data_IF_163113028245
#
_entry.id   IF_163113028245
#
_cell.length_a   1.000
_cell.length_b   1.000
_cell.length_c   1.000
_cell.angle_alpha   90.00
_cell.angle_beta   90.00
_cell.angle_gamma   90.00
#
_symmetry.space_group_name_H-M   'P 1'
#
loop_
_entity.id
_entity.type
_entity.pdbx_description
1 polymer ?
#
# COMPACT_ATOMS: atom_id res chain seq x y z
N UNK A 1 9.12 -19.26 4.11
CA UNK A 1 9.23 -17.63 4.82
C UNK A 1 8.27 -16.43 4.09
N UNK A 2 7.89 -15.83 5.63
CA UNK A 2 6.75 -14.38 5.15
C UNK A 2 7.29 -13.89 3.86
N UNK A 3 6.24 -13.23 3.03
CA UNK A 3 6.30 -12.50 2.06
C UNK A 3 7.14 -10.99 2.33
N UNK A 4 7.90 -10.62 2.22
CA UNK A 4 8.40 -9.35 2.31
C UNK A 4 8.35 -8.17 0.76
N UNK A 5 9.11 -6.97 1.57
CA UNK A 5 8.37 -5.90 0.50
C UNK A 5 9.99 -5.86 -0.35
N UNK A 6 10.98 -6.54 -0.39
CA UNK A 6 11.61 -7.18 -1.26
C UNK A 6 11.13 -7.46 -2.58
N UNK A 7 10.17 -8.58 -1.83
CA UNK A 7 9.40 -9.92 -3.20
C UNK A 7 8.44 -8.53 -3.77
N UNK A 8 7.73 -7.73 -2.59
CA UNK A 8 6.49 -7.19 -3.03
C UNK A 8 7.00 -6.11 -4.19
N UNK A 9 8.20 -5.29 -4.27
CA UNK A 9 9.09 -4.37 -5.34
C UNK A 9 9.56 -5.15 -6.22
N UNK A 10 9.98 -6.47 -6.66
CA UNK A 10 10.05 -7.09 -7.57
C UNK A 10 8.87 -7.65 -8.57
N UNK A 11 7.66 -7.33 -7.34
CA UNK A 11 6.71 -7.85 -9.03
C UNK A 11 6.33 -6.91 -10.25
N UNK A 12 6.54 -7.59 -11.06
CA UNK A 12 6.27 -6.81 -12.67
C UNK A 12 4.55 -6.56 -12.51
N UNK A 13 3.75 -7.43 -11.90
CA UNK A 13 2.78 -7.01 -11.73
C UNK A 13 2.26 -5.95 -10.65
N UNK A 14 2.58 -5.63 -9.93
CA UNK A 14 2.54 -4.38 -8.76
C UNK A 14 2.97 -3.36 -9.41
N UNK A 15 4.53 -3.35 -10.06
CA UNK A 15 5.14 -2.05 -10.83
C UNK A 15 4.47 -1.44 -12.21
N UNK A 16 3.91 -2.22 -12.66
CA UNK A 16 2.95 -1.74 -14.15
C UNK A 16 1.62 -1.04 -13.59
N UNK A 17 1.29 -1.30 -12.64
CA UNK A 17 0.29 -0.53 -12.03
C UNK A 17 0.47 0.38 -10.95
N UNK A 18 1.57 0.71 -10.60
CA UNK A 18 1.97 2.04 -10.01
C UNK A 18 2.77 2.90 -11.06
N UNK A 19 3.02 2.37 -12.35
CA UNK A 19 3.29 3.48 -13.32
C UNK A 19 2.18 3.61 -14.23
N UNK A 20 1.34 2.76 -14.06
CA UNK A 20 -0.32 2.93 -14.62
C UNK A 20 -1.02 3.81 -14.05
N UNK A 21 -0.88 3.73 -13.31
CA UNK A 21 -1.38 4.81 -11.95
C UNK A 21 -1.08 6.12 -12.32
N UNK A 22 0.15 5.90 -12.01
CA UNK A 22 1.25 7.82 -12.46
C UNK A 22 0.05 8.08 -13.38
N UNK A 23 0.50 7.58 -14.61
CA UNK A 23 -0.19 8.04 -15.64
C UNK A 23 -1.48 8.35 -15.84
N UNK A 24 -2.18 7.72 -15.18
CA UNK A 24 -3.87 8.15 -15.08
C UNK A 24 -3.78 9.48 -14.09
N UNK A 25 -3.19 9.69 -13.29
CA UNK A 25 -3.25 10.70 -12.30
C UNK A 25 -2.27 12.14 -12.85
N UNK A 26 -1.39 11.78 -13.42
CA UNK A 26 -0.95 12.63 -14.88
C UNK A 26 -1.74 13.69 -15.71
N UNK A 27 -2.84 12.75 -16.36
CA UNK A 27 -3.62 12.90 -17.68
C UNK A 27 -4.78 13.61 -16.69
N UNK A 28 -5.00 13.44 -15.49
CA UNK A 28 -6.10 14.37 -14.74
C UNK A 28 -5.36 15.66 -13.94
N UNK A 29 -4.44 16.00 -14.12
CA UNK A 29 -3.42 17.14 -13.59
C UNK A 29 -2.66 17.20 -12.12
N UNK A 30 -2.56 15.84 -11.73
CA UNK A 30 -1.81 15.54 -10.64
C UNK A 30 -0.66 15.23 -11.24
N UNK A 31 0.61 15.81 -9.76
CA UNK A 31 1.27 15.96 -10.00
C UNK A 31 2.65 14.83 -9.56
N UNK A 32 2.05 13.72 -8.94
CA UNK A 32 3.38 13.21 -8.49
C UNK A 32 2.63 11.71 -7.42
N UNK A 33 2.52 11.00 -7.86
CA UNK A 33 2.16 9.56 -7.44
C UNK A 33 2.98 8.25 -8.24
N UNK A 34 4.35 8.58 -8.40
CA UNK A 34 5.28 7.76 -8.51
C UNK A 34 5.78 7.03 -7.68
N UNK A 35 6.84 6.26 -8.16
CA UNK A 35 7.77 5.30 -7.30
C UNK A 35 8.33 5.77 -6.34
N UNK A 36 8.71 7.21 -6.54
CA UNK A 36 9.01 7.67 -5.43
C UNK A 36 8.08 8.69 -4.30
N UNK A 37 7.21 8.07 -4.45
CA UNK A 37 5.98 9.00 -3.57
C UNK A 37 5.71 7.73 -3.14
N UNK A 38 5.28 6.15 -3.71
CA UNK A 38 5.17 4.99 -2.76
C UNK A 38 6.00 4.77 -2.58
N UNK A 39 7.97 4.87 -2.30
CA UNK A 39 8.70 4.59 -1.67
C UNK A 39 8.91 5.23 -0.53
N UNK A 40 8.59 6.58 -1.08
CA UNK A 40 8.39 7.28 0.86
C UNK A 40 7.38 7.13 1.60
N UNK A 41 6.32 7.01 1.25
CA UNK A 41 5.47 6.32 2.09
C UNK A 41 5.39 4.82 3.38
N UNK A 42 6.09 4.12 1.91
CA UNK A 42 6.89 2.86 2.34
C UNK A 42 7.34 2.89 3.42
N UNK A 43 8.49 3.85 3.48
CA UNK A 43 9.87 3.44 3.99
C UNK A 43 9.13 4.39 5.73
N UNK A 44 8.35 5.45 5.22
CA UNK A 44 8.15 6.22 6.60
C UNK A 44 7.08 5.80 7.19
N UNK A 45 6.01 4.81 6.92
CA UNK A 45 5.21 3.79 7.63
C UNK A 45 6.02 2.85 8.38
N UNK A 46 6.84 2.01 7.89
CA UNK A 46 7.76 1.22 8.34
C UNK A 46 8.29 2.07 9.84
N UNK A 47 9.01 3.18 9.50
CA UNK A 47 10.21 3.86 10.30
C UNK A 47 8.94 4.18 11.15
N UNK A 48 7.94 4.77 10.87
CA UNK A 48 7.47 5.17 12.34
C UNK A 48 6.97 4.12 13.25
N UNK A 49 6.66 2.57 13.21
CA UNK A 49 6.56 1.49 13.84
C UNK A 49 7.58 0.97 14.34
N UNK A 50 8.98 1.40 13.78
CA UNK A 50 10.07 0.72 14.38
C UNK A 50 10.58 1.61 15.57
N UNK A 51 10.35 3.14 15.10
CA UNK A 51 10.89 4.27 16.03
C UNK A 51 9.30 4.29 17.11
N UNK A 52 8.43 3.80 17.12
CA UNK A 52 7.59 3.40 18.81
C UNK A 52 7.96 2.05 18.90
N UNK A 53 8.54 1.18 18.82
CA UNK A 53 9.43 0.23 19.06
C UNK A 53 7.99 -0.90 19.11
N UNK A 54 7.44 -0.92 17.75
CA UNK A 54 6.03 -2.18 17.19
C UNK A 54 7.35 -3.19 16.42
N UNK A 55 6.36 -4.02 16.59
CA UNK A 55 7.35 -5.61 16.08
C UNK A 55 7.52 -5.77 14.50
N UNK A 56 8.64 -5.97 14.42
CA UNK A 56 9.78 -5.64 12.80
C UNK A 56 8.74 -6.11 12.03
N UNK A 57 7.92 -7.53 11.81
CA UNK A 57 6.57 -7.89 11.18
C UNK A 57 5.72 -6.70 11.10
N UNK A 58 4.92 -5.89 12.00
CA UNK A 58 4.23 -5.05 11.43
C UNK A 58 4.63 -4.26 11.03
N UNK A 59 5.82 -3.70 11.49
CA UNK A 59 6.75 -2.42 10.76
C UNK A 59 6.68 -3.12 8.72
N UNK A 60 7.19 -3.99 8.39
CA UNK A 60 7.40 -4.76 7.10
C UNK A 60 5.78 -4.61 6.35
N UNK A 61 4.54 -5.11 7.30
CA UNK A 61 3.40 -4.92 6.85
C UNK A 61 2.82 -3.52 6.19
N UNK A 62 3.23 -2.17 6.97
CA UNK A 62 2.92 -1.29 6.65
C UNK A 62 3.86 -0.97 5.56
N UNK A 63 5.09 -1.36 5.77
CA UNK A 63 6.29 -1.13 4.34
C UNK A 63 5.16 -1.77 3.15
N UNK A 64 4.71 -2.57 2.77
CA UNK A 64 3.76 -3.26 2.24
C UNK A 64 2.86 -2.76 1.58
N UNK A 65 2.16 -2.05 2.66
CA UNK A 65 0.75 -1.15 2.35
C UNK A 65 1.21 0.11 1.94
N UNK A 66 2.22 0.85 2.55
CA UNK A 66 2.60 1.94 1.66
C UNK A 66 2.80 1.64 0.16
N UNK A 67 3.88 0.80 -0.09
CA UNK A 67 3.96 0.77 -1.32
C UNK A 67 2.79 -0.12 -2.73
N UNK A 68 1.86 -0.14 -1.90
CA UNK A 68 0.87 -0.71 -2.47
C UNK A 68 -0.31 0.20 -2.73
N UNK A 69 -0.24 1.46 -1.73
CA UNK A 69 -1.58 1.61 -1.47
C UNK A 69 -2.48 2.62 -2.32
N UNK A 70 -1.76 3.05 -3.16
CA UNK A 70 -2.32 4.04 -4.72
C UNK A 70 -2.23 3.18 -5.61
N UNK A 71 -1.89 1.78 -5.99
CA UNK A 71 -2.56 1.01 -7.15
C UNK A 71 -4.08 0.88 -7.48
N UNK A 72 -4.82 1.56 -7.27
CA UNK A 72 -6.27 1.37 -7.15
C UNK A 72 -6.62 3.03 -8.26
N UNK A 73 -5.42 3.68 -7.96
CA UNK A 73 -5.94 4.71 -8.98
C UNK A 73 -5.87 4.45 -10.63
N UNK A 74 -5.38 3.32 -10.99
CA UNK A 74 -5.65 2.41 -12.17
C UNK A 74 -7.07 2.51 -13.03
N UNK A 75 -8.17 2.62 -11.80
CA UNK A 75 -9.53 2.39 -12.25
C UNK A 75 -9.85 3.86 -11.96
N UNK A 76 -9.75 4.08 -10.82
CA UNK A 76 -10.66 5.47 -10.69
C UNK A 76 -9.27 6.24 -9.55
N UNK A 77 -9.79 7.56 -9.67
CA UNK A 77 -8.97 8.06 -8.37
C UNK A 77 -10.25 8.17 -7.12
N UNK A 78 -11.74 8.50 -7.62
CA UNK A 78 -12.45 8.22 -6.66
C UNK A 78 -12.65 6.81 -6.34
N UNK A 79 -11.99 6.35 -4.76
CA UNK A 79 -12.42 5.24 -4.28
C UNK A 79 -11.78 4.62 -4.49
N UNK A 80 -10.28 4.96 -5.29
CA UNK A 80 -9.05 4.32 -5.15
C UNK A 80 -8.36 3.40 -4.15
N UNK A 81 -8.40 4.10 -2.61
CA UNK A 81 -8.81 3.25 -1.53
C UNK A 81 -8.96 2.04 -1.69
N UNK A 82 -10.55 2.15 -1.91
CA UNK A 82 -11.44 0.60 -1.48
C UNK A 82 -10.38 -0.30 -2.78
N UNK A 83 -10.77 0.12 -4.40
CA UNK A 83 -10.58 -0.58 -5.36
C UNK A 83 -9.04 -1.20 -5.40
N UNK A 84 -7.97 -0.23 -4.54
CA UNK A 84 -6.69 -0.20 -4.48
C UNK A 84 -6.57 -1.86 -3.52
N UNK A 85 -6.96 -1.62 -2.25
CA UNK A 85 -7.27 -2.97 -1.50
C UNK A 85 -8.23 -4.37 -1.65
N UNK A 86 -8.68 -4.14 -2.70
CA UNK A 86 -9.31 -5.67 -3.63
C UNK A 86 -7.97 -5.83 -4.86
N UNK A 87 -7.50 -5.33 -5.28
CA UNK A 87 -5.94 -5.51 -5.90
C UNK A 87 -5.41 -6.37 -5.21
N UNK A 88 -5.15 -5.07 -4.19
CA UNK A 88 -3.96 -5.75 -3.45
C UNK A 88 -4.11 -7.23 -2.47
N UNK A 89 -5.64 -7.29 -2.08
CA UNK A 89 -6.14 -9.01 -2.03
C UNK A 89 -6.03 -9.96 -2.72
N UNK A 90 -6.13 -9.85 -3.82
CA UNK A 90 -5.93 -10.75 -4.76
C UNK A 90 -4.19 -10.80 -5.51
N UNK A 91 -3.60 -9.56 -5.38
CA UNK A 91 -2.31 -10.16 -5.63
C UNK A 91 -1.64 -11.16 -4.25
N UNK A 92 -1.74 -10.25 -3.10
CA UNK A 92 -1.28 -10.91 -2.12
C UNK A 92 -1.38 -12.83 -1.92
N UNK A 93 -2.77 -12.75 -2.03
CA UNK A 93 -3.30 -13.92 -2.31
C UNK A 93 -2.72 -15.24 -2.73
N UNK A 94 -2.55 -14.28 -4.17
CA UNK A 94 -1.87 -14.95 -5.23
C UNK A 94 -0.22 -15.27 -4.95
N UNK A 95 0.11 -14.36 -4.65
CA UNK A 95 1.46 -14.47 -3.90
C UNK A 95 2.20 -15.31 -2.44
N UNK A 96 0.80 -15.68 -1.93
CA UNK A 96 0.81 -17.04 -0.84
C UNK A 96 1.20 -16.12 0.32
N UNK A 97 0.45 -14.89 0.35
CA UNK A 97 0.60 -14.49 2.05
C UNK A 97 -0.08 -14.97 3.07
N UNK A 98 0.19 -14.61 4.17
CA UNK A 98 -0.88 -15.46 5.18
C UNK A 98 -2.27 -14.50 5.16
N UNK A 99 -3.35 -15.14 5.65
CA UNK A 99 -4.76 -14.22 5.28
C UNK A 99 -4.56 -13.39 6.48
N UNK A 100 -4.15 -13.20 7.74
CA UNK A 100 -3.86 -12.07 8.71
C UNK A 100 -3.29 -11.25 8.32
N UNK A 101 -2.48 -11.80 7.60
CA UNK A 101 -1.12 -10.17 7.21
C UNK A 101 -1.97 -9.73 5.80
N UNK A 102 -2.65 -10.23 4.74
CA UNK A 102 -3.27 -9.95 3.35
C UNK A 102 -4.19 -9.08 4.72
N UNK A 103 -5.43 -9.65 5.38
CA UNK A 103 -6.36 -8.61 5.99
C UNK A 103 -5.61 -7.55 6.43
N UNK A 104 -4.73 -7.60 7.26
CA UNK A 104 -3.82 -5.92 7.82
C UNK A 104 -3.84 -4.98 6.69
N UNK A 105 -2.97 -5.75 5.76
CA UNK A 105 -2.45 -4.95 4.52
C UNK A 105 -3.97 -4.40 4.05
N UNK A 106 -4.71 -5.12 3.21
CA UNK A 106 -5.68 -4.62 3.08
C UNK A 106 -6.76 -3.74 3.33
N UNK A 107 -7.09 -3.30 5.15
CA UNK A 107 -7.89 -2.53 5.87
C UNK A 107 -6.57 -1.58 6.28
N UNK A 108 -5.67 -1.17 5.64
CA UNK A 108 -4.51 -0.85 5.80
C UNK A 108 -4.72 0.60 4.62
N UNK A 109 -4.68 -0.45 3.35
CA UNK A 109 -5.14 0.53 2.28
C UNK A 109 -6.53 0.74 1.67
N UNK A 110 -7.62 0.07 2.28
CA UNK A 110 -8.61 0.53 2.66
C UNK A 110 -9.56 1.71 3.46
N UNK A 111 -8.23 2.26 4.17
CA UNK A 111 -8.54 3.19 5.15
C UNK A 111 -7.50 4.73 4.99
N UNK A 112 -6.74 4.38 3.97
CA UNK A 112 -5.67 5.42 3.86
C UNK A 112 -6.10 7.23 2.85
N UNK A 113 -7.27 7.27 2.57
CA UNK A 113 -7.28 7.78 1.73
C UNK A 113 -8.45 9.31 2.51
N UNK A 114 -8.25 10.70 2.22
CA UNK A 114 -8.04 11.84 3.64
C UNK A 114 -9.64 11.83 3.76
N UNK A 115 -10.66 11.69 2.62
CA UNK A 115 -11.95 11.67 2.74
C UNK A 115 -12.36 10.22 3.50
N UNK A 116 -11.90 8.95 3.56
CA UNK A 116 -12.44 7.90 4.25
C UNK A 116 -11.57 7.56 5.73
N UNK A 117 -10.35 8.39 5.70
CA UNK A 117 -8.87 8.11 6.62
C UNK A 117 -9.22 7.45 7.52
N UNK A 118 -9.09 6.30 8.51
CA UNK A 118 -9.52 5.86 9.96
C UNK A 118 -8.19 4.89 10.41
N UNK A 119 -7.48 5.14 11.81
CA UNK A 119 -6.57 4.31 11.84
C UNK A 119 -6.84 3.27 12.65
N UNK A 120 -8.00 2.61 12.49
CA UNK A 120 -8.31 1.42 12.71
C UNK A 120 -7.34 0.05 13.27
N UNK A 121 -6.29 0.17 13.03
CA UNK A 121 -5.07 -0.40 13.71
C UNK A 121 -3.66 0.02 13.64
N UNK A 122 -2.74 -0.18 13.97
CA UNK A 122 -1.03 0.04 14.15
C UNK A 122 -0.78 0.28 12.75
N UNK A 123 -1.06 -0.32 11.54
CA UNK A 123 -0.55 -0.11 10.08
C UNK A 123 -0.98 0.42 9.39
N UNK A 124 -2.58 0.60 9.63
CA UNK A 124 -3.26 1.75 9.28
C UNK A 124 -3.01 3.42 9.43
N UNK A 125 -2.83 2.94 10.87
CA UNK A 125 -2.33 4.34 11.40
C UNK A 125 -0.87 5.14 10.91
N UNK A 126 -0.26 4.16 10.66
CA UNK A 126 1.41 4.50 10.55
C UNK A 126 0.93 4.98 8.74
N UNK A 127 0.14 4.51 8.35
CA UNK A 127 0.37 5.09 6.58
C UNK A 127 -0.50 5.79 6.62
N UNK A 128 -1.62 6.78 7.33
CA UNK A 128 -2.04 7.65 7.16
C UNK A 128 -1.12 8.63 7.77
#
# INVERSE_FOLDING_TARGET
>A
MPLNLEQIKKSEEINSYIRKADESLSALGYTEHSYAHAGRVSALASEILRTLGYEERTAELAAIAGWMHDIGNIINRHDHAQSGAIMAFRILDKMGAAPDEVATVITAIGNHDEGTAYPVNAVAAALI
#
